data_IF_597846768639
#
_entry.id   IF_597846768639
#
_cell.length_a   1.000
_cell.length_b   1.000
_cell.length_c   1.000
_cell.angle_alpha   90.00
_cell.angle_beta   90.00
_cell.angle_gamma   90.00
#
_symmetry.space_group_name_H-M   'P 1'
#
loop_
_entity.id
_entity.type
_entity.pdbx_description
1 polymer ?
#
# COMPACT_ATOMS: atom_id res chain seq x y z
N UNK A 1 -12.02 -3.86 -8.26
CA UNK A 1 -12.58 -5.20 -7.86
C UNK A 1 -12.46 -4.82 -6.04
N UNK A 2 -13.26 -5.58 -5.49
CA UNK A 2 -13.65 -5.08 -4.16
C UNK A 2 -13.27 -6.83 -3.47
N UNK A 3 -12.38 -7.00 -2.62
CA UNK A 3 -11.96 -8.34 -1.86
C UNK A 3 -12.75 -7.71 -0.38
N UNK A 4 -13.33 -8.09 0.11
CA UNK A 4 -13.90 -8.78 1.60
C UNK A 4 -12.89 -8.90 2.19
N UNK A 5 -12.90 -8.39 3.94
CA UNK A 5 -11.62 -9.00 4.82
C UNK A 5 -12.01 -10.32 4.86
N UNK A 6 -11.12 -10.83 4.76
CA UNK A 6 -10.70 -12.49 5.14
C UNK A 6 -9.43 -12.54 6.08
N UNK A 7 -9.35 -13.98 6.77
CA UNK A 7 -8.22 -14.68 7.42
C UNK A 7 -7.30 -15.39 5.78
N UNK A 8 -6.37 -14.42 5.11
CA UNK A 8 -5.67 -14.74 4.02
C UNK A 8 -4.50 -15.65 4.72
N UNK A 9 -4.38 -16.40 5.39
CA UNK A 9 -3.19 -17.03 6.18
C UNK A 9 -2.14 -17.01 5.41
N UNK A 10 -1.61 -15.84 5.78
CA UNK A 10 -0.19 -15.28 5.34
C UNK A 10 0.14 -15.32 3.73
N UNK A 11 -1.16 -16.24 2.89
CA UNK A 11 -1.33 -15.91 1.33
C UNK A 11 -1.42 -15.09 1.00
N UNK A 12 -0.85 -14.41 -0.52
CA UNK A 12 -1.12 -13.27 -0.99
C UNK A 12 -2.79 -13.01 -1.35
N UNK A 13 -3.44 -11.49 -1.23
CA UNK A 13 -4.54 -11.09 -1.60
C UNK A 13 -4.58 -10.68 -3.08
N UNK A 14 -3.31 -10.10 -3.46
CA UNK A 14 -3.04 -9.86 -5.02
C UNK A 14 -1.95 -10.63 -5.09
N UNK A 15 -2.07 -11.85 -5.87
CA UNK A 15 -0.77 -12.33 -6.15
C UNK A 15 -0.43 -12.42 -7.93
N UNK A 16 0.35 -13.10 -8.37
CA UNK A 16 1.00 -12.43 -9.38
C UNK A 16 0.52 -12.97 -11.18
N UNK A 17 -0.67 -14.01 -9.96
CA UNK A 17 -1.60 -14.34 -11.39
C UNK A 17 -3.21 -13.12 -11.38
N UNK A 18 -3.08 -12.06 -10.66
CA UNK A 18 -4.31 -11.33 -10.56
C UNK A 18 -4.51 -10.88 -11.89
N UNK A 19 -5.47 -10.60 -12.53
CA UNK A 19 -5.74 -10.32 -13.91
C UNK A 19 -6.46 -8.75 -13.80
N UNK A 20 -6.72 -7.98 -13.20
CA UNK A 20 -7.19 -7.11 -12.27
C UNK A 20 -5.93 -6.11 -12.30
N UNK A 21 -5.11 -6.26 -11.65
CA UNK A 21 -4.14 -5.23 -11.29
C UNK A 21 -2.71 -6.19 -11.72
N UNK A 22 -2.70 -6.89 -12.79
CA UNK A 22 -1.11 -7.41 -13.28
C UNK A 22 0.20 -7.00 -12.94
N UNK A 23 0.06 -5.87 -12.80
CA UNK A 23 1.39 -5.00 -12.23
C UNK A 23 1.28 -5.26 -10.76
N UNK A 24 0.51 -5.46 -10.23
CA UNK A 24 0.97 -5.40 -8.33
C UNK A 24 0.55 -6.90 -7.82
N UNK A 25 1.66 -6.53 -7.11
CA UNK A 25 1.43 -7.78 -5.31
C UNK A 25 0.81 -7.26 -4.13
N UNK A 26 0.44 -7.89 -3.67
CA UNK A 26 -0.07 -7.33 -2.43
C UNK A 26 -0.31 -8.73 -1.29
N UNK A 27 0.22 -9.13 -0.10
CA UNK A 27 0.33 -9.56 1.13
C UNK A 27 0.30 -9.14 2.79
N UNK A 28 -0.42 -9.91 3.38
CA UNK A 28 -0.46 -9.36 4.78
C UNK A 28 -0.10 -10.92 5.31
N UNK A 29 1.21 -10.44 6.41
CA UNK A 29 1.46 -11.68 6.90
C UNK A 29 1.77 -10.92 8.54
N UNK A 30 1.10 -12.39 9.19
CA UNK A 30 0.96 -11.91 10.52
C UNK A 30 1.63 -13.20 10.90
N UNK A 31 2.74 -12.77 12.10
CA UNK A 31 3.51 -13.61 12.67
C UNK A 31 3.72 -13.13 14.31
N UNK A 32 3.80 -14.46 14.96
CA UNK A 32 3.91 -14.05 16.85
C UNK A 32 5.34 -14.15 16.97
N UNK A 33 5.43 -13.93 18.51
CA UNK A 33 7.09 -13.81 18.76
C UNK A 33 8.00 -14.86 18.24
N UNK A 34 8.98 -14.95 17.78
CA UNK A 34 9.96 -16.14 17.28
C UNK A 34 9.39 -16.55 16.21
N UNK A 35 7.86 -16.13 15.30
CA UNK A 35 7.72 -17.08 13.83
C UNK A 35 8.83 -16.37 13.61
N UNK A 36 9.12 -17.02 11.89
CA UNK A 36 9.54 -16.26 10.28
C UNK A 36 8.73 -17.02 9.78
N UNK A 37 9.15 -16.06 8.34
CA UNK A 37 7.81 -16.22 7.03
C UNK A 37 9.26 -15.84 6.47
N UNK A 38 9.49 -16.72 4.94
CA UNK A 38 9.49 -16.89 3.97
C UNK A 38 9.41 -16.61 2.47
N UNK A 39 9.98 -15.73 1.95
CA UNK A 39 8.71 -15.40 0.55
C UNK A 39 10.09 -15.32 -0.64
N UNK A 40 9.42 -15.54 -1.65
CA UNK A 40 9.65 -14.80 -2.91
C UNK A 40 8.99 -14.82 -4.17
N UNK A 41 8.90 -13.37 -5.03
CA UNK A 41 7.85 -13.37 -5.76
C UNK A 41 8.51 -12.75 -7.20
N UNK A 42 8.79 -14.33 -8.43
CA UNK A 42 9.41 -13.85 -9.33
C UNK A 42 8.85 -13.22 -10.42
N UNK A 43 9.73 -12.04 -10.57
CA UNK A 43 9.62 -10.93 -11.49
C UNK A 43 8.78 -10.14 -11.21
N UNK A 44 8.66 -9.66 -9.70
CA UNK A 44 8.06 -8.62 -9.05
C UNK A 44 9.10 -8.04 -8.18
N UNK A 45 9.25 -7.01 -7.90
CA UNK A 45 10.29 -6.14 -6.66
C UNK A 45 8.85 -5.52 -5.83
N UNK A 46 9.82 -5.65 -4.52
CA UNK A 46 8.86 -6.06 -3.28
C UNK A 46 9.02 -4.39 -1.97
N UNK A 47 8.42 -3.99 -1.22
CA UNK A 47 8.64 -3.54 -0.33
C UNK A 47 7.72 -4.31 1.25
N UNK A 48 8.51 -4.22 2.18
CA UNK A 48 8.22 -4.67 3.16
C UNK A 48 7.92 -3.88 4.01
N UNK A 49 6.90 -3.43 4.94
CA UNK A 49 6.07 -2.84 5.59
C UNK A 49 5.42 -3.19 6.86
N UNK A 50 6.73 -3.12 8.39
CA UNK A 50 5.76 -3.35 9.25
C UNK A 50 4.18 -2.62 9.55
N UNK A 51 3.43 -3.62 9.69
CA UNK A 51 1.90 -2.32 9.81
C UNK A 51 1.88 -2.19 11.70
N UNK A 52 2.38 -2.98 12.06
CA UNK A 52 2.21 -3.51 13.69
C UNK A 52 3.71 -4.27 13.84
N UNK A 53 3.86 -4.18 15.11
CA UNK A 53 5.26 -4.71 16.03
C UNK A 53 6.51 -4.58 15.08
N UNK A 54 7.84 -5.87 15.54
CA UNK A 54 8.73 -4.89 15.02
C UNK A 54 9.56 -6.76 14.36
N UNK A 55 10.06 -6.69 13.43
CA UNK A 55 10.31 -7.60 12.51
C UNK A 55 12.25 -7.11 12.72
N UNK A 56 13.04 -8.66 12.19
CA UNK A 56 14.10 -8.37 11.16
C UNK A 56 13.97 -9.02 9.85
N UNK A 57 15.02 -8.55 9.21
CA UNK A 57 14.67 -8.68 7.66
C UNK A 57 16.07 -9.16 7.25
N UNK A 58 16.27 -10.13 6.49
CA UNK A 58 17.27 -10.86 5.66
C UNK A 58 16.70 -10.73 4.22
N UNK A 59 17.55 -10.36 3.16
CA UNK A 59 17.58 -10.06 1.67
C UNK A 59 18.59 -11.18 1.36
N UNK A 60 18.26 -11.73 0.54
CA UNK A 60 19.87 -12.44 0.13
C UNK A 60 21.01 -12.31 0.75
N UNK A 61 21.08 -12.42 2.58
CA UNK A 61 21.87 -12.51 2.68
C UNK A 61 22.00 -11.11 3.60
N UNK A 62 21.71 -10.24 3.07
CA UNK A 62 21.83 -8.60 3.65
C UNK A 62 20.84 -8.54 4.73
N UNK A 63 21.24 -8.00 6.43
CA UNK A 63 20.17 -8.41 7.07
C UNK A 63 19.98 -6.77 7.31
N UNK A 64 18.70 -6.25 8.02
CA UNK A 64 17.76 -5.43 8.56
C UNK A 64 17.28 -5.40 9.62
N UNK A 65 17.50 -5.07 10.65
CA UNK A 65 17.41 -5.16 11.98
C UNK A 65 16.19 -4.11 12.53
N UNK A 66 15.05 -4.56 13.33
CA UNK A 66 14.56 -3.78 13.93
C UNK A 66 13.61 -3.08 13.24
N UNK A 67 13.28 -3.17 12.33
CA UNK A 67 11.53 -2.35 11.50
C UNK A 67 10.67 -2.33 12.29
N UNK A 68 10.18 -1.16 12.17
CA UNK A 68 8.41 -1.24 13.11
C UNK A 68 8.83 -0.74 14.38
N UNK A 69 7.91 0.42 14.86
CA UNK A 69 7.86 1.04 15.80
C UNK A 69 6.56 1.43 16.26
N UNK A 70 5.37 0.69 15.76
CA UNK A 70 4.09 0.73 15.61
C UNK A 70 3.75 -0.41 16.80
N UNK A 71 2.39 -0.54 17.74
CA UNK A 71 2.58 -1.20 18.69
C UNK A 71 0.96 -2.12 18.68
N UNK A 72 0.16 -1.17 18.32
CA UNK A 72 -1.30 -1.51 18.16
C UNK A 72 -1.83 -1.26 16.79
N UNK A 73 -1.25 -0.04 16.89
CA UNK A 73 -2.34 0.10 15.05
C UNK A 73 -1.08 0.46 14.08
N UNK A 74 -1.86 1.25 12.87
CA UNK A 74 -0.98 2.27 11.70
C UNK A 74 -0.92 3.53 12.08
N UNK A 75 -1.96 3.97 13.37
CA UNK A 75 -1.59 5.52 13.82
C UNK A 75 -0.48 5.57 14.63
N UNK A 76 -0.27 4.23 15.24
CA UNK A 76 1.07 4.54 16.05
C UNK A 76 2.37 5.29 16.34
N UNK A 77 2.20 5.15 15.04
CA UNK A 77 4.29 5.32 14.39
C UNK A 77 4.49 5.90 13.06
N UNK A 78 5.47 5.75 12.73
CA UNK A 78 5.57 6.17 11.63
C UNK A 78 6.42 4.87 10.64
N UNK A 79 5.92 5.02 9.45
CA UNK A 79 6.33 3.99 8.70
C UNK A 79 7.82 3.76 8.17
N UNK A 80 8.01 2.49 8.29
CA UNK A 80 9.54 1.80 8.00
C UNK A 80 9.30 0.75 7.18
N UNK A 81 10.32 0.36 6.21
CA UNK A 81 10.18 -0.71 5.17
C UNK A 81 11.31 -0.72 4.65
N UNK A 82 11.81 -2.02 4.01
CA UNK A 82 13.01 -2.77 3.13
C UNK A 82 12.03 -2.93 1.58
N UNK A 83 12.83 -2.54 0.68
CA UNK A 83 12.97 -2.54 -0.31
C UNK A 83 13.82 -3.85 -0.88
N UNK A 84 12.94 -5.23 -1.33
CA UNK A 84 13.16 -6.15 -1.98
C UNK A 84 13.63 -6.14 -3.22
N UNK A 85 14.75 -6.25 -4.12
CA UNK A 85 14.78 -6.52 -5.80
C UNK A 85 14.09 -7.61 -5.89
N UNK A 86 13.54 -7.30 -7.39
CA UNK A 86 13.40 -7.80 -8.08
C UNK A 86 13.44 -9.81 -8.04
N UNK A 87 12.85 -10.52 -7.26
CA UNK A 87 13.04 -12.37 -7.21
C UNK A 87 13.63 -12.75 -5.95
N UNK A 88 14.18 -11.57 -5.62
CA UNK A 88 14.87 -12.24 -4.46
C UNK A 88 14.09 -12.45 -3.54
N UNK A 89 14.99 -13.34 -2.42
CA UNK A 89 14.72 -13.98 -1.79
C UNK A 89 14.88 -13.44 0.10
N UNK A 90 13.61 -13.11 0.40
CA UNK A 90 13.71 -12.47 1.74
C UNK A 90 12.82 -13.42 2.85
N UNK A 91 13.79 -13.47 4.22
CA UNK A 91 12.91 -13.66 5.17
C UNK A 91 13.05 -12.80 6.46
N UNK A 92 11.53 -12.70 7.38
CA UNK A 92 11.49 -11.76 8.08
C UNK A 92 11.13 -12.47 9.41
N UNK A 93 11.75 -12.14 10.63
CA UNK A 93 11.29 -12.82 12.11
C UNK A 93 10.93 -11.93 12.90
N UNK A 94 9.95 -12.31 13.65
CA UNK A 94 9.33 -11.79 14.27
C UNK A 94 9.58 -11.44 15.66
N UNK A 95 9.96 -9.93 16.12
CA UNK A 95 10.72 -9.78 17.45
C UNK A 95 9.89 -9.18 18.33
N UNK A 96 8.42 -8.92 18.63
CA UNK A 96 7.92 -8.58 19.03
C UNK A 96 6.63 -9.60 19.46
N UNK A 97 5.85 -9.34 20.48
CA UNK A 97 4.37 -10.49 20.82
C UNK A 97 4.06 -10.64 19.96
N UNK A 98 3.26 -9.94 18.63
CA UNK A 98 2.87 -9.97 17.35
C UNK A 98 3.30 -8.99 16.54
N UNK A 99 3.49 -9.23 14.90
CA UNK A 99 3.69 -8.23 13.97
C UNK A 99 2.35 -8.67 13.14
N UNK A 100 1.87 -7.11 12.33
CA UNK A 100 1.00 -7.64 10.97
C UNK A 100 2.08 -6.68 9.82
N UNK A 101 2.43 -7.32 8.73
CA UNK A 101 3.79 -7.47 7.58
C UNK A 101 2.68 -6.97 6.54
N UNK A 102 2.68 -5.75 5.88
CA UNK A 102 2.13 -5.35 4.47
C UNK A 102 3.72 -5.75 3.48
N UNK A 103 3.15 -6.98 2.11
CA UNK A 103 4.49 -7.09 1.70
C UNK A 103 3.40 -6.50 -0.37
N UNK A 104 4.04 -5.26 -0.64
CA UNK A 104 3.53 -4.50 -1.84
C UNK A 104 4.74 -5.18 -3.14
N UNK A 105 4.18 -5.29 -3.85
CA UNK A 105 5.46 -5.51 -4.67
C UNK A 105 4.83 -4.46 -6.39
N UNK A 106 5.30 -4.54 -7.06
CA UNK A 106 5.24 -4.13 -8.41
C UNK A 106 6.01 -5.16 -9.46
N UNK A 107 5.48 -5.24 -10.74
CA UNK A 107 5.80 -6.22 -11.81
C UNK A 107 7.42 -5.61 -12.37
N UNK A 108 8.54 -5.89 -12.40
CA UNK A 108 9.56 -5.33 -12.41
C UNK A 108 10.39 -6.47 -13.36
N UNK A 109 11.56 -6.06 -14.06
CA UNK A 109 12.78 -6.90 -15.02
C UNK A 109 14.04 -6.39 -14.08
N UNK A 110 14.87 -5.43 -13.67
CA UNK A 110 16.02 -5.15 -13.33
C UNK A 110 16.27 -5.48 -11.84
N UNK A 111 16.84 -6.32 -12.14
CA UNK A 111 17.52 -6.40 -10.06
C UNK A 111 18.20 -5.57 -9.77
N UNK A 112 17.78 -4.63 -8.62
CA UNK A 112 18.38 -3.46 -7.94
C UNK A 112 18.94 -4.25 -6.95
N UNK A 113 19.60 -2.89 -5.92
CA UNK A 113 20.06 -3.28 -4.65
C UNK A 113 19.06 -3.18 -3.47
N UNK A 114 19.13 -3.99 -2.73
CA UNK A 114 18.01 -3.64 -1.48
C UNK A 114 18.41 -2.86 -0.18
N UNK A 115 17.51 -2.24 0.70
CA UNK A 115 17.55 -0.88 1.20
C UNK A 115 16.88 -0.89 2.19
N UNK A 116 17.15 -0.35 3.18
CA UNK A 116 15.88 0.21 4.47
C UNK A 116 15.16 1.18 4.17
N UNK A 117 13.96 1.60 4.24
CA UNK A 117 13.43 3.09 4.19
C UNK A 117 12.54 3.44 5.84
N UNK A 118 13.55 4.44 5.82
CA UNK A 118 13.64 4.91 7.43
C UNK A 118 13.35 6.21 7.40
N UNK A 119 13.15 6.56 6.62
CA UNK A 119 12.98 8.35 5.64
C UNK A 119 11.89 8.08 4.56
N UNK A 120 10.64 8.60 4.68
CA UNK A 120 9.76 9.10 3.97
C UNK A 120 9.03 10.89 3.55
N UNK A 121 8.55 10.85 2.69
CA UNK A 121 8.07 12.45 1.84
C UNK A 121 6.40 12.21 2.99
N UNK A 122 6.27 13.74 3.19
CA UNK A 122 5.13 13.49 3.83
C UNK A 122 4.50 14.71 2.94
N UNK A 123 3.57 14.25 2.56
CA UNK A 123 2.88 15.53 2.00
C UNK A 123 1.57 16.04 2.53
N UNK A 124 0.94 16.99 2.35
CA UNK A 124 -0.38 16.98 2.87
C UNK A 124 -1.55 17.92 1.49
N UNK A 125 -2.85 17.22 1.77
CA UNK A 125 -3.36 18.36 0.74
C UNK A 125 -4.93 18.44 1.36
N UNK A 126 -5.70 19.15 0.89
CA UNK A 126 -6.79 19.60 0.93
C UNK A 126 -6.59 20.52 2.59
N UNK A 127 -8.09 20.62 2.74
CA UNK A 127 -8.54 21.29 3.98
C UNK A 127 -9.40 20.85 5.26
N UNK A 128 -9.75 21.04 5.87
CA UNK A 128 -10.67 20.17 7.12
C UNK A 128 -12.12 21.50 6.66
N UNK A 129 -12.06 22.05 6.00
CA UNK A 129 -13.43 23.05 5.67
C UNK A 129 -14.04 22.26 4.24
N UNK A 130 -13.42 21.93 3.53
CA UNK A 130 -14.17 20.85 2.54
C UNK A 130 -14.04 19.53 2.90
N UNK A 131 -13.17 18.57 4.21
CA UNK A 131 -13.48 17.84 4.14
C UNK A 131 -12.56 16.62 3.60
N UNK A 132 -11.50 17.87 3.04
CA UNK A 132 -10.47 16.93 2.18
C UNK A 132 -9.00 16.72 1.93
N UNK A 133 -8.78 16.98 3.64
CA UNK A 133 -7.54 17.33 4.01
C UNK A 133 -7.24 16.03 4.75
N UNK A 134 -6.03 15.48 4.08
CA UNK A 134 -5.28 14.14 4.19
C UNK A 134 -3.60 14.38 4.18
N UNK A 135 -3.27 13.30 5.21
CA UNK A 135 -1.56 13.20 4.63
C UNK A 135 -1.22 11.97 4.31
N UNK A 136 -0.42 12.28 3.46
CA UNK A 136 0.18 11.21 2.35
C UNK A 136 1.63 10.50 2.74
N UNK A 137 2.21 9.94 3.79
CA UNK A 137 3.72 9.34 3.71
C UNK A 137 4.07 8.55 2.67
N UNK A 138 4.93 8.83 1.52
CA UNK A 138 5.33 8.03 0.35
C UNK A 138 6.60 7.38 1.33
N UNK A 139 6.47 6.00 1.41
CA UNK A 139 7.71 4.92 1.61
C UNK A 139 8.59 5.11 0.49
N UNK A 140 7.85 4.32 -0.44
CA UNK A 140 9.18 4.34 -1.75
C UNK A 140 8.19 5.43 -2.72
N UNK A 141 8.79 6.78 -2.76
CA UNK A 141 8.34 7.72 -3.41
C UNK A 141 9.40 8.39 -4.30
N UNK A 142 9.60 9.84 -4.23
CA UNK A 142 10.44 10.97 -4.70
C UNK A 142 11.93 10.77 -4.00
N UNK A 143 11.90 10.59 -3.27
CA UNK A 143 13.30 9.90 -2.37
C UNK A 143 14.15 9.20 -2.61
N UNK A 144 13.08 7.84 -3.02
CA UNK A 144 13.71 6.70 -3.53
C UNK A 144 13.42 6.64 -5.04
N UNK A 145 13.49 7.32 -5.70
CA UNK A 145 13.26 7.15 -7.31
C UNK A 145 14.57 6.68 -8.11
N UNK A 146 15.28 7.19 -7.64
CA UNK A 146 16.58 6.29 -8.09
C UNK A 146 17.16 4.79 -8.09
N UNK A 147 16.26 4.19 -6.94
CA UNK A 147 16.72 3.32 -5.94
C UNK A 147 16.03 1.83 -6.23
N UNK A 148 14.45 2.43 -7.07
CA UNK A 148 13.76 1.49 -7.06
C UNK A 148 13.11 1.60 -8.54
N UNK A 149 12.35 0.62 -9.16
CA UNK A 149 12.18 0.25 -10.16
C UNK A 149 10.67 0.94 -10.53
N UNK A 150 9.68 0.53 -10.43
CA UNK A 150 8.25 0.37 -11.04
C UNK A 150 7.45 1.06 -9.65
N UNK A 151 7.79 -0.09 -8.81
CA UNK A 151 6.98 0.37 -7.37
C UNK A 151 7.10 1.70 -6.70
N UNK A 152 5.59 2.33 -6.22
CA UNK A 152 5.11 3.18 -5.42
C UNK A 152 4.32 2.76 -4.32
N UNK A 153 5.11 2.95 -2.97
CA UNK A 153 4.54 2.67 -1.91
C UNK A 153 3.89 3.62 -0.95
N UNK A 154 2.54 3.60 -0.65
CA UNK A 154 2.45 5.11 0.64
C UNK A 154 1.59 4.75 1.44
N UNK A 155 1.61 5.58 2.66
CA UNK A 155 0.28 5.41 3.61
C UNK A 155 -0.48 6.60 3.71
N UNK A 156 -2.04 6.78 3.71
CA UNK A 156 -2.72 7.61 3.54
C UNK A 156 -4.09 7.71 4.69
N UNK A 157 -3.88 9.17 5.10
CA UNK A 157 -4.24 9.41 6.25
C UNK A 157 -5.71 10.41 6.26
N UNK A 158 -6.82 9.96 6.52
CA UNK A 158 -7.72 11.08 6.57
C UNK A 158 -7.30 12.01 7.72
N UNK A 159 -7.66 12.73 7.95
CA UNK A 159 -7.38 14.40 9.11
C UNK A 159 -8.69 14.41 9.47
N UNK A 160 -8.65 13.94 10.76
CA UNK A 160 -9.93 14.48 11.23
C UNK A 160 -11.25 13.46 10.71
N UNK A 161 -12.36 13.38 11.74
CA UNK A 161 -13.48 12.66 11.55
C UNK A 161 -14.18 13.04 9.82
N UNK A 162 -14.83 12.16 9.25
CA UNK A 162 -15.09 11.97 8.07
C UNK A 162 -14.33 12.70 7.00
N UNK A 163 -14.03 12.23 5.94
CA UNK A 163 -13.75 13.17 4.92
C UNK A 163 -13.09 12.44 3.38
N UNK A 164 -13.11 12.68 2.43
CA UNK A 164 -12.74 12.55 0.91
C UNK A 164 -11.20 12.01 1.13
N UNK A 165 -10.79 11.18 0.35
CA UNK A 165 -9.68 11.19 -0.48
C UNK A 165 -9.65 10.63 -2.25
N UNK A 166 -8.73 10.61 -2.34
CA UNK A 166 -8.28 10.56 -4.59
C UNK A 166 -9.29 11.59 -4.75
N UNK A 167 -9.16 12.80 -4.31
CA UNK A 167 -9.95 14.32 -4.88
C UNK A 167 -8.84 15.55 -4.83
N UNK A 168 -9.35 16.09 -5.97
CA UNK A 168 -9.98 16.02 -6.47
C UNK A 168 -10.11 14.34 -7.55
N UNK A 169 -11.27 14.17 -8.01
CA UNK A 169 -11.66 12.70 -9.07
C UNK A 169 -10.65 12.64 -10.09
N UNK A 170 -9.86 11.53 -10.14
CA UNK A 170 -8.48 11.79 -10.77
C UNK A 170 -8.43 9.95 -11.63
N UNK A 171 -7.71 9.72 -12.66
CA UNK A 171 -7.50 8.47 -13.20
C UNK A 171 -6.43 8.67 -13.74
N UNK A 172 -5.30 7.32 -13.67
CA UNK A 172 -4.27 7.36 -14.17
C UNK A 172 -4.02 6.15 -14.84
N UNK A 173 -4.72 5.87 -15.87
CA UNK A 173 -5.62 4.47 -17.24
C UNK A 173 -4.84 4.92 -18.70
N UNK A 174 -3.95 5.42 -18.62
CA UNK A 174 -3.54 6.12 -20.33
C UNK A 174 -1.74 6.55 -20.08
N UNK A 175 -1.25 5.96 -21.02
CA UNK A 175 0.24 6.58 -21.22
C UNK A 175 -0.07 7.53 -22.05
N UNK A 176 0.19 9.13 -21.70
CA UNK A 176 0.47 10.39 -22.13
C UNK A 176 1.75 11.37 -21.42
N UNK A 177 2.71 10.57 -21.63
CA UNK A 177 3.75 10.75 -21.29
C UNK A 177 3.89 12.59 -21.95
N UNK A 178 4.90 13.59 -21.19
CA UNK A 178 5.03 13.21 -19.58
C UNK A 178 3.64 13.75 -18.32
N UNK A 179 2.78 14.02 -19.23
CA UNK A 179 1.24 14.24 -18.45
C UNK A 179 0.58 12.68 -17.38
N UNK A 180 0.90 11.78 -18.20
CA UNK A 180 0.23 10.62 -17.46
C UNK A 180 0.72 9.51 -17.87
N UNK A 181 0.71 8.91 -16.64
CA UNK A 181 1.21 7.28 -17.16
C UNK A 181 0.11 6.23 -16.20
N UNK A 182 0.00 4.99 -17.15
CA UNK A 182 -1.24 3.97 -16.43
C UNK A 182 -0.49 3.27 -15.18
N UNK A 183 -0.72 3.28 -14.21
CA UNK A 183 -0.98 2.66 -13.31
C UNK A 183 -1.93 1.64 -12.86
N UNK A 184 -1.21 0.42 -12.07
CA UNK A 184 -2.51 -0.72 -11.70
C UNK A 184 -2.26 0.05 -9.69
N UNK A 185 -3.60 0.24 -9.69
CA UNK A 185 -3.42 0.27 -7.90
C UNK A 185 -3.90 -0.33 -7.22
N UNK A 186 -3.65 -0.91 -5.68
CA UNK A 186 -3.96 -1.68 -4.79
C UNK A 186 -4.58 -0.77 -3.75
N UNK A 187 -5.33 -1.00 -3.22
CA UNK A 187 -5.79 -0.29 -1.26
C UNK A 187 -6.51 -1.08 -0.40
N UNK A 188 -5.31 -1.57 0.64
CA UNK A 188 -5.87 -1.56 1.88
C UNK A 188 -6.24 -0.61 3.03
N UNK A 189 -7.64 -0.82 3.28
CA UNK A 189 -8.47 0.04 4.39
C UNK A 189 -7.69 -0.55 5.68
N UNK A 190 -7.80 0.36 6.81
CA UNK A 190 -8.30 0.53 8.25
C UNK A 190 -8.70 1.79 8.51
N UNK A 191 -10.15 1.45 9.64
CA UNK A 191 -10.40 2.62 10.33
C UNK A 191 -10.07 2.67 11.96
N UNK A 192 -10.15 4.07 12.59
CA UNK A 192 -9.88 3.87 13.57
C UNK A 192 -11.92 4.73 13.65
N UNK A 193 -12.39 4.64 15.04
CA UNK A 193 -12.47 2.98 15.57
C UNK A 193 -12.38 1.63 14.36
N UNK A 194 -11.96 0.53 14.96
CA UNK A 194 -11.87 -0.27 14.04
C UNK A 194 -13.26 -0.87 13.17
N UNK A 195 -14.32 -0.52 13.70
CA UNK A 195 -15.65 -0.58 13.41
C UNK A 195 -16.20 0.24 12.35
N UNK A 196 -15.40 1.22 12.13
CA UNK A 196 -15.73 2.25 10.96
C UNK A 196 -15.67 1.82 9.35
N UNK A 197 -16.45 2.69 8.98
CA UNK A 197 -16.42 2.41 7.23
C UNK A 197 -16.28 3.52 6.79
N UNK A 198 -16.24 3.06 5.20
CA UNK A 198 -16.26 4.13 3.81
C UNK A 198 -17.13 3.56 2.97
N UNK A 199 -16.85 4.21 1.69
CA UNK A 199 -17.01 3.88 0.54
C UNK A 199 -16.10 4.44 -0.67
N UNK A 200 -15.60 3.08 -1.35
CA UNK A 200 -14.83 3.33 -2.53
C UNK A 200 -15.92 3.60 -3.94
N UNK A 201 -15.76 4.67 -4.36
CA UNK A 201 -16.27 4.53 -5.86
C UNK A 201 -15.21 4.29 -6.96
N UNK A 202 -15.97 3.37 -8.42
CA UNK A 202 -14.83 3.66 -9.24
C UNK A 202 -15.49 3.79 -10.40
N UNK A 203 -15.74 5.08 -11.39
CA UNK A 203 -16.59 5.20 -12.25
C UNK A 203 -15.57 4.91 -13.71
N UNK A 204 -15.48 3.95 -14.45
CA UNK A 204 -14.81 3.26 -15.30
C UNK A 204 -14.76 5.06 -16.47
N UNK A 205 -15.97 5.30 -16.78
CA UNK A 205 -16.07 6.34 -18.07
C UNK A 205 -16.63 7.57 -17.58
N UNK A 206 -16.01 8.62 -18.54
CA UNK A 206 -16.98 9.69 -18.32
C UNK A 206 -18.19 9.92 -18.81
N UNK A 207 -19.17 10.58 -17.77
CA UNK A 207 -20.65 10.48 -17.55
C UNK A 207 -21.48 8.96 -17.22
N UNK A 208 -20.60 8.46 -17.19
CA UNK A 208 -21.39 6.99 -16.63
C UNK A 208 -21.10 6.67 -15.62
N UNK A 209 -22.40 6.16 -14.82
CA UNK A 209 -22.49 6.22 -13.49
C UNK A 209 -21.32 4.78 -13.02
N UNK A 210 -20.71 4.77 -11.84
CA UNK A 210 -19.46 4.07 -11.49
C UNK A 210 -20.25 3.12 -10.76
N UNK A 211 -19.15 2.10 -9.55
CA UNK A 211 -19.94 1.86 -8.93
C UNK A 211 -19.42 1.86 -7.58
N UNK A 212 -20.00 1.47 -6.28
CA UNK A 212 -19.83 2.03 -5.37
C UNK A 212 -19.88 1.09 -3.90
N UNK A 213 -18.43 0.77 -3.41
CA UNK A 213 -18.29 -0.30 -2.19
C UNK A 213 -18.17 0.11 -1.10
N UNK A 214 -18.64 -0.51 -0.46
CA UNK A 214 -18.90 -0.70 1.27
C UNK A 214 -17.67 -0.77 1.79
N UNK A 215 -16.52 -0.26 2.07
CA UNK A 215 -15.97 -0.68 2.55
C UNK A 215 -15.25 -0.52 4.04
N UNK A 216 -14.84 -1.49 4.71
CA UNK A 216 -14.73 -1.42 5.92
C UNK A 216 -13.33 -2.11 6.40
N UNK A 217 -12.74 -2.34 8.12
CA UNK A 217 -11.29 -2.49 8.19
C UNK A 217 -10.90 -3.88 7.49
N UNK A 218 -9.67 -4.01 7.17
CA UNK A 218 -8.79 -5.08 6.28
C UNK A 218 -9.13 -4.98 4.67
N UNK A 219 -10.62 -4.01 4.10
CA UNK A 219 -11.26 -3.80 2.97
C UNK A 219 -9.93 -3.76 2.35
N UNK A 220 -9.41 -4.84 1.23
CA UNK A 220 -8.82 -4.57 -0.23
C UNK A 220 -9.63 -4.13 -1.65
N UNK A 221 -9.23 -2.99 -1.88
CA UNK A 221 -9.91 -2.48 -3.57
C UNK A 221 -8.52 -2.37 -4.33
N UNK A 222 -8.92 -3.40 -5.94
CA UNK A 222 -7.83 -3.05 -7.14
C UNK A 222 -8.50 -2.26 -7.73
N UNK A 223 -7.86 -1.55 -8.39
CA UNK A 223 -8.15 -0.48 -9.49
C UNK A 223 -7.35 -0.50 -10.71
N UNK A 224 -7.88 -1.02 -11.38
CA UNK A 224 -7.01 -1.21 -13.07
C UNK A 224 -7.24 0.24 -13.75
N UNK A 225 -8.70 1.12 -13.77
CA UNK A 225 -8.75 1.92 -14.86
C UNK A 225 -10.11 2.73 -14.38
N UNK A 226 -10.46 4.13 -14.36
CA UNK A 226 -11.62 5.26 -14.33
C UNK A 226 -11.06 6.09 -12.56
N UNK A 227 -11.79 6.75 -12.63
CA UNK A 227 -11.85 7.93 -11.06
C UNK A 227 -12.26 6.92 -9.58
N UNK A 228 -11.47 7.21 -9.50
CA UNK A 228 -11.53 6.39 -7.68
C UNK A 228 -11.30 7.87 -6.50
N UNK A 229 -12.36 7.86 -6.39
CA UNK A 229 -12.24 8.90 -4.80
C UNK A 229 -12.53 7.48 -4.30
N UNK A 230 -12.36 7.72 -2.58
CA UNK A 230 -13.10 7.22 -1.71
C UNK A 230 -13.01 8.35 -0.60
N UNK A 231 -14.20 7.55 0.14
CA UNK A 231 -14.60 8.48 1.97
C UNK A 231 -14.75 7.98 3.10
N UNK A 232 -14.64 8.29 4.16
CA UNK A 232 -14.80 7.58 5.37
C UNK A 232 -15.92 8.07 5.96
N UNK A 233 -16.77 7.39 6.14
CA UNK A 233 -18.47 8.09 7.02
C UNK A 233 -18.20 8.83 8.24
N UNK A 234 -18.89 10.22 8.40
CA UNK A 234 -18.81 10.42 9.63
C UNK A 234 -18.74 10.18 10.94
N UNK A 235 -17.31 10.43 11.79
CA UNK A 235 -17.15 10.43 12.95
C UNK A 235 -16.20 8.82 13.06
N UNK A 236 -15.39 8.31 11.95
CA UNK A 236 -14.43 7.79 11.81
C UNK A 236 -13.38 8.22 11.13
N UNK A 237 -11.94 8.05 11.27
CA UNK A 237 -11.47 8.27 10.76
C UNK A 237 -10.58 7.21 9.59
N UNK A 238 -9.92 7.19 8.34
CA UNK A 238 -9.56 6.30 7.28
C UNK A 238 -8.19 6.15 6.79
N UNK A 239 -7.75 5.24 7.35
CA UNK A 239 -5.98 5.10 6.56
C UNK A 239 -6.28 3.74 5.69
N UNK A 240 -5.30 4.26 4.45
CA UNK A 240 -5.33 3.15 3.60
C UNK A 240 -4.10 2.91 2.99
N UNK A 241 -3.46 1.31 2.98
CA UNK A 241 -2.16 1.66 2.30
C UNK A 241 -2.16 1.39 0.96
N UNK A 242 -1.18 1.95 0.31
CA UNK A 242 -1.52 2.27 -1.52
C UNK A 242 -0.08 1.72 -2.16
N UNK A 243 -0.40 0.71 -2.79
CA UNK A 243 1.03 -0.15 -3.68
C UNK A 243 0.07 0.50 -5.18
N UNK A 244 1.11 1.38 -5.78
CA UNK A 244 1.02 1.63 -7.51
C UNK A 244 2.21 0.68 -8.28
N UNK A 245 1.92 0.22 -9.50
CA UNK A 245 2.83 -0.34 -9.85
C UNK A 245 2.69 0.38 -11.23
N UNK A 246 3.33 0.73 -11.76
CA UNK A 246 4.02 0.98 -12.97
C UNK A 246 4.04 0.75 -14.20
N UNK A 247 3.35 1.00 -15.21
CA UNK A 247 3.64 0.37 -16.82
C UNK A 247 4.85 0.85 -17.65
N UNK A 248 5.00 2.01 -16.86
CA UNK A 248 6.52 3.05 -17.11
C UNK A 248 7.13 3.10 -15.71
N UNK A 249 8.82 3.55 -16.18
CA UNK A 249 9.51 3.01 -14.87
C UNK A 249 9.45 4.84 -14.38
N UNK A 250 9.90 4.80 -13.35
CA UNK A 250 9.90 6.59 -12.34
C UNK A 250 10.34 7.65 -13.34
N UNK A 251 9.81 8.84 -14.06
CA UNK A 251 10.40 9.78 -14.76
C UNK A 251 10.71 10.94 -13.49
#
# INVERSE_FOLDING_TARGET
MHIPPYDNENNPIVDANNKTVPLNYFNIVKLKKGDAFEYQVPGYETCIVPATGTININVEGMEFQRLGNRVEDVWDGEPEGVYVPVGAKAEMACMSENAEVFIAGAKYDKVLIPFDVREYDLVQYGSDETKTHRKIKHILGQKQHDKVGRLLVSELFTVGAGGWSGFPSHKHDTNRIPKETHHDETYNFRFKPNWGSGLQMLQRSDNESGDAYHIVDGSTICIDHGYHPCCVLPGYEMYYFTILGLSLIHI
#
